data_IF_896206341169
#
_entry.id   IF_896206341169
#
_cell.length_a   1.000
_cell.length_b   1.000
_cell.length_c   1.000
_cell.angle_alpha   90.00
_cell.angle_beta   90.00
_cell.angle_gamma   90.00
#
_symmetry.space_group_name_H-M   'P 1'
#
loop_
_entity.id
_entity.type
_entity.pdbx_description
1 polymer ?
#
# COMPACT_ATOMS: atom_id res chain seq x y z
N UNK A 1 -9.33 -15.34 -4.34
CA UNK A 1 -10.38 -17.28 -4.29
C UNK A 1 -11.53 -16.80 -4.52
N UNK A 2 -12.22 -18.09 -4.02
CA UNK A 2 -13.81 -18.09 -4.14
C UNK A 2 -14.38 -18.74 -2.95
N UNK A 3 -15.15 -18.70 -2.21
CA UNK A 3 -15.76 -19.65 -1.22
C UNK A 3 -17.27 -19.35 -1.47
N UNK A 4 -17.85 -20.71 -1.85
CA UNK A 4 -19.17 -21.11 -2.05
C UNK A 4 -20.17 -20.97 -0.73
N UNK A 5 -20.50 -19.52 0.02
CA UNK A 5 -20.86 -19.22 1.90
C UNK A 5 -21.99 -20.07 1.59
N UNK A 6 -22.56 -20.58 2.73
CA UNK A 6 -23.60 -21.42 3.15
C UNK A 6 -25.16 -20.28 2.76
N UNK A 7 -25.80 -20.39 2.22
CA UNK A 7 -26.84 -19.22 2.45
C UNK A 7 -27.39 -18.18 1.36
N UNK A 8 -26.13 -18.45 0.58
CA UNK A 8 -25.61 -17.24 -0.83
C UNK A 8 -26.40 -18.05 -2.02
N UNK A 9 -26.64 -17.29 -2.63
CA UNK A 9 -27.37 -17.27 -4.63
C UNK A 9 -25.77 -18.48 -4.92
N UNK A 10 -24.49 -18.17 -4.38
CA UNK A 10 -23.79 -18.33 -5.16
C UNK A 10 -23.37 -20.20 -5.10
N UNK A 11 -23.83 -20.43 -3.59
CA UNK A 11 -23.80 -21.90 -2.88
C UNK A 11 -24.66 -23.04 -3.91
N UNK A 12 -25.73 -22.74 -4.44
CA UNK A 12 -26.15 -23.82 -4.91
C UNK A 12 -26.10 -23.19 -6.77
N UNK A 13 -24.58 -22.19 -7.53
CA UNK A 13 -24.41 -22.59 -8.75
C UNK A 13 -23.62 -24.50 -8.73
N UNK A 14 -23.95 -24.96 -10.38
CA UNK A 14 -23.72 -25.46 -10.72
C UNK A 14 -22.42 -25.41 -11.36
N UNK A 15 -21.00 -26.10 -11.98
CA UNK A 15 -20.06 -26.25 -12.45
C UNK A 15 -18.83 -25.02 -11.78
N UNK A 16 -18.77 -25.51 -10.62
CA UNK A 16 -17.83 -25.17 -9.15
C UNK A 16 -16.37 -25.45 -10.39
N UNK A 17 -15.44 -24.65 -10.22
CA UNK A 17 -13.99 -24.95 -10.71
C UNK A 17 -13.35 -25.95 -9.26
N UNK A 18 -12.34 -26.77 -9.88
CA UNK A 18 -11.47 -27.32 -8.60
C UNK A 18 -10.65 -26.22 -8.07
N UNK A 19 -10.42 -26.30 -6.92
CA UNK A 19 -9.54 -25.51 -5.36
C UNK A 19 -8.23 -25.07 -6.45
N UNK A 20 -7.36 -26.48 -7.04
CA UNK A 20 -6.26 -26.12 -7.54
C UNK A 20 -6.76 -24.92 -8.73
N UNK A 21 -7.33 -25.15 -9.38
CA UNK A 21 -7.29 -24.40 -11.10
C UNK A 21 -7.77 -22.64 -10.40
N UNK A 22 -8.50 -22.42 -9.19
CA UNK A 22 -8.80 -21.63 -8.48
C UNK A 22 -7.79 -21.05 -7.94
N UNK A 23 -6.85 -21.66 -7.03
CA UNK A 23 -5.63 -20.96 -6.85
C UNK A 23 -4.91 -20.96 -7.58
N UNK A 24 -4.58 -21.56 -8.64
CA UNK A 24 -3.22 -21.24 -9.65
C UNK A 24 -3.72 -20.08 -10.23
N UNK A 25 -4.74 -19.58 -10.57
CA UNK A 25 -5.74 -18.41 -11.00
C UNK A 25 -5.46 -16.74 -10.21
N UNK A 26 -5.52 -17.46 -8.79
CA UNK A 26 -5.58 -16.05 -8.17
C UNK A 26 -3.91 -15.92 -7.68
N UNK A 27 -2.86 -17.11 -7.06
CA UNK A 27 -1.66 -17.07 -7.28
C UNK A 27 -0.92 -16.22 -8.88
N UNK A 28 -1.16 -16.41 -9.86
CA UNK A 28 -0.86 -15.92 -10.89
C UNK A 28 -1.58 -14.32 -11.69
N UNK A 29 -2.51 -14.01 -10.85
CA UNK A 29 -3.33 -12.67 -10.81
C UNK A 29 -2.45 -11.51 -10.12
N UNK A 30 -2.49 -12.27 -8.42
CA UNK A 30 -1.29 -11.84 -7.10
C UNK A 30 -0.49 -11.14 -7.84
N UNK A 31 0.42 -11.84 -8.57
CA UNK A 31 2.14 -11.87 -8.99
C UNK A 31 1.84 -10.75 -9.98
N UNK A 32 0.75 -10.73 -11.14
CA UNK A 32 1.18 -9.38 -11.85
C UNK A 32 -0.02 -8.01 -11.07
N UNK A 33 -0.46 -8.78 -10.37
CA UNK A 33 -0.98 -7.31 -9.43
C UNK A 33 0.13 -6.79 -8.65
N UNK A 34 1.11 -7.76 -7.45
CA UNK A 34 2.38 -7.23 -7.21
C UNK A 34 3.22 -6.70 -7.87
N UNK A 35 3.61 -7.13 -9.21
CA UNK A 35 3.98 -6.36 -10.30
C UNK A 35 3.96 -4.90 -10.50
N UNK A 36 2.66 -5.11 -11.08
CA UNK A 36 2.04 -3.65 -11.01
C UNK A 36 1.70 -2.73 -10.45
N UNK A 37 1.60 -2.83 -8.99
CA UNK A 37 1.78 -1.90 -7.94
C UNK A 37 2.99 -1.55 -7.30
N UNK A 38 3.93 -2.14 -7.83
CA UNK A 38 5.41 -2.04 -7.67
C UNK A 38 6.04 -0.66 -8.93
N UNK A 39 6.03 -1.08 -9.87
CA UNK A 39 5.80 -0.29 -11.00
C UNK A 39 5.09 0.80 -10.52
N UNK A 40 4.21 1.26 -10.31
CA UNK A 40 3.28 2.45 -9.84
C UNK A 40 3.78 3.33 -8.92
N UNK A 41 4.40 2.38 -7.95
CA UNK A 41 5.21 3.28 -6.30
C UNK A 41 6.52 3.62 -7.30
N UNK A 42 7.28 2.50 -8.22
CA UNK A 42 8.36 3.47 -9.09
C UNK A 42 7.95 4.51 -9.79
N UNK A 43 7.66 4.38 -10.29
CA UNK A 43 6.90 5.73 -11.43
C UNK A 43 6.95 7.31 -10.35
N UNK A 44 6.49 7.11 -9.30
CA UNK A 44 6.39 8.29 -7.98
C UNK A 44 7.41 8.95 -7.26
N UNK A 45 8.59 8.10 -7.85
CA UNK A 45 10.21 8.82 -7.29
C UNK A 45 10.25 9.96 -8.21
N UNK A 46 10.91 11.36 -7.30
CA UNK A 46 11.07 12.42 -7.77
C UNK A 46 9.77 12.99 -7.92
N UNK A 47 8.42 12.33 -7.43
CA UNK A 47 7.33 13.75 -7.53
C UNK A 47 7.24 13.83 -5.83
N UNK A 48 6.41 15.16 -5.93
CA UNK A 48 6.00 15.99 -5.34
C UNK A 48 4.60 15.77 -4.38
N UNK A 49 4.54 15.59 -3.43
CA UNK A 49 2.88 14.87 -2.56
C UNK A 49 2.94 15.85 -1.42
N UNK A 50 1.74 15.39 -0.68
CA UNK A 50 1.53 15.56 1.06
C UNK A 50 1.33 14.32 1.43
N UNK A 51 2.03 14.28 2.80
CA UNK A 51 1.68 13.30 4.08
C UNK A 51 1.01 13.42 4.87
N UNK A 52 0.16 13.18 5.48
CA UNK A 52 -0.08 12.91 6.41
C UNK A 52 1.19 12.32 7.73
N UNK A 53 1.06 12.45 8.91
CA UNK A 53 2.14 12.39 9.68
C UNK A 53 0.98 11.30 10.89
N UNK A 54 1.60 10.22 11.43
CA UNK A 54 0.73 9.47 11.79
C UNK A 54 1.38 8.67 13.55
N UNK A 55 2.85 8.85 13.64
CA UNK A 55 3.48 7.86 14.00
C UNK A 55 4.43 8.98 13.70
N UNK A 56 5.60 9.14 14.75
CA UNK A 56 7.09 9.28 15.01
C UNK A 56 7.68 8.85 16.03
N UNK A 57 8.88 7.83 15.74
CA UNK A 57 9.69 6.47 16.87
C UNK A 57 10.73 6.49 16.26
N UNK A 58 11.59 6.25 16.75
CA UNK A 58 12.91 5.89 16.77
C UNK A 58 13.28 6.50 15.64
N UNK A 59 13.67 7.94 15.47
CA UNK A 59 14.02 8.25 14.17
C UNK A 59 13.33 8.85 13.16
N UNK A 60 12.51 8.23 12.99
CA UNK A 60 11.37 7.58 11.50
C UNK A 60 10.22 8.21 12.17
N UNK A 61 9.66 9.31 10.72
CA UNK A 61 8.15 9.53 10.99
C UNK A 61 7.32 8.82 10.32
N UNK A 62 6.56 7.82 10.17
CA UNK A 62 5.23 7.27 9.23
C UNK A 62 4.14 8.10 9.16
N UNK A 63 3.80 7.77 8.46
CA UNK A 63 2.63 8.37 7.55
C UNK A 63 1.75 8.03 6.22
N UNK A 64 1.02 8.60 5.65
CA UNK A 64 0.38 8.33 4.48
C UNK A 64 0.46 10.12 3.66
N UNK A 65 0.75 9.26 2.31
CA UNK A 65 0.65 9.88 1.36
C UNK A 65 -1.46 10.57 0.70
N UNK A 66 -1.58 11.46 0.16
CA UNK A 66 -3.29 11.25 -0.58
C UNK A 66 -4.14 10.15 -1.06
N UNK A 67 -3.15 9.10 -1.04
CA UNK A 67 -3.95 8.48 -2.38
C UNK A 67 -3.72 6.64 -1.27
N UNK A 68 -2.95 6.96 -0.45
CA UNK A 68 -2.70 5.47 0.11
C UNK A 68 -4.17 5.90 1.49
N UNK A 69 -4.81 4.33 1.44
CA UNK A 69 -5.86 4.53 2.41
C UNK A 69 -5.19 3.89 3.83
N UNK A 70 -5.97 4.30 5.11
CA UNK A 70 -5.24 3.81 6.28
C UNK A 70 -5.50 2.03 6.29
N UNK A 71 -4.67 1.30 6.95
CA UNK A 71 -4.10 0.07 7.06
C UNK A 71 -4.67 -1.20 6.38
N UNK A 72 -4.87 -0.45 4.72
CA UNK A 72 -5.28 -1.36 3.98
C UNK A 72 -3.87 -0.88 2.78
N UNK A 73 -3.68 0.32 2.54
CA UNK A 73 -2.38 0.47 1.65
C UNK A 73 -1.53 0.52 2.30
N UNK A 74 -0.20 0.47 1.59
CA UNK A 74 1.29 0.84 2.02
C UNK A 74 1.21 1.95 2.71
N UNK A 75 2.28 2.29 3.37
CA UNK A 75 3.15 3.26 3.94
C UNK A 75 3.73 4.73 3.64
N UNK A 76 3.99 5.75 3.78
CA UNK A 76 5.20 6.72 3.58
C UNK A 76 5.92 6.60 5.03
N UNK A 77 7.14 6.83 4.73
CA UNK A 77 8.46 6.79 5.76
C UNK A 77 9.37 7.68 5.39
N UNK A 78 9.56 8.91 6.87
CA UNK A 78 10.80 10.12 6.50
C UNK A 78 11.85 9.49 7.55
N UNK A 79 13.30 8.74 7.04
CA UNK A 79 14.25 8.37 7.78
C UNK A 79 14.90 9.85 7.88
N UNK A 80 15.78 9.84 9.20
CA UNK A 80 16.57 10.82 9.49
C UNK A 80 15.62 12.34 9.35
N UNK A 81 14.93 12.85 10.02
CA UNK A 81 13.85 13.33 9.88
C UNK A 81 14.20 14.56 11.09
N UNK A 82 14.52 15.76 10.73
CA UNK A 82 14.89 16.83 12.01
C UNK A 82 13.45 17.10 12.87
N UNK A 83 12.81 15.71 13.62
CA UNK A 83 11.98 15.70 14.56
C UNK A 83 11.38 16.59 15.11
N UNK A 84 12.07 17.75 15.80
CA UNK A 84 11.82 18.71 16.44
C UNK A 84 10.78 19.61 15.66
N UNK A 85 10.46 19.71 14.47
CA UNK A 85 9.24 20.89 13.85
C UNK A 85 7.77 19.94 13.78
N UNK A 86 8.05 18.45 13.43
CA UNK A 86 6.94 17.96 13.07
C UNK A 86 5.66 17.38 14.36
N UNK A 87 4.51 17.01 14.40
CA UNK A 87 4.00 16.49 15.25
C UNK A 87 2.84 15.37 14.64
N UNK A 88 2.64 14.31 14.95
CA UNK A 88 0.96 13.64 14.76
C UNK A 88 0.25 14.56 14.52
N UNK A 89 -0.88 14.26 13.34
CA UNK A 89 -1.70 15.26 12.51
C UNK A 89 -0.98 15.97 11.70
N UNK A 90 0.13 16.48 11.59
CA UNK A 90 0.57 17.15 10.70
C UNK A 90 0.19 16.97 8.77
N UNK A 91 -0.11 17.85 7.82
CA UNK A 91 0.32 17.14 7.07
C UNK A 91 1.69 18.06 5.97
N UNK A 92 2.56 17.55 5.85
CA UNK A 92 3.89 18.02 5.03
C UNK A 92 3.95 17.56 3.90
N UNK A 93 4.72 18.65 3.20
CA UNK A 93 5.11 18.52 1.79
C UNK A 93 6.12 17.85 1.65
N UNK A 94 6.48 16.34 0.82
CA UNK A 94 7.41 15.28 0.77
C UNK A 94 7.78 14.88 -0.63
N UNK A 95 8.70 15.18 -1.30
CA UNK A 95 9.32 14.18 -2.40
C UNK A 95 9.53 12.94 -2.12
N UNK A 96 9.21 11.55 -3.13
CA UNK A 96 9.37 10.46 -2.72
C UNK A 96 10.52 10.24 -2.99
N UNK A 97 11.37 9.25 -2.95
CA UNK A 97 12.85 9.02 -2.88
C UNK A 97 12.99 8.01 -3.48
N UNK A 98 12.16 6.98 -3.01
CA UNK A 98 12.76 5.33 -3.06
C UNK A 98 11.52 4.61 -2.42
N UNK A 99 11.62 3.20 -2.89
CA UNK A 99 10.13 2.24 -2.66
C UNK A 99 10.61 1.09 -2.26
N UNK A 100 9.12 0.47 -1.78
CA UNK A 100 9.83 -1.02 -1.25
C UNK A 100 8.23 -1.58 -1.44
N UNK A 101 7.93 -1.96 -2.46
CA UNK A 101 6.88 -2.70 -3.14
C UNK A 101 5.92 -1.37 -2.92
N UNK A 102 4.58 -1.55 -2.83
CA UNK A 102 3.71 -0.63 -2.03
C UNK A 102 4.20 0.88 -1.39
N UNK A 103 5.44 0.46 -0.48
CA UNK A 103 5.61 1.30 0.52
C UNK A 103 6.74 2.49 -0.13
N UNK A 104 6.68 3.82 0.34
CA UNK A 104 7.03 4.71 -0.11
C UNK A 104 8.33 5.37 0.76
N UNK A 105 9.35 5.67 0.09
CA UNK A 105 10.24 6.39 1.35
C UNK A 105 10.68 8.06 0.63
N UNK A 106 10.20 8.86 1.80
CA UNK A 106 9.94 10.45 1.26
C UNK A 106 11.64 11.16 2.02
N UNK A 107 11.67 12.19 1.68
CA UNK A 107 12.20 13.21 2.24
C UNK A 107 11.27 14.67 2.16
N UNK A 108 11.80 15.32 3.39
CA UNK A 108 11.09 16.78 3.26
C UNK A 108 11.46 17.80 1.79
N UNK A 109 10.17 18.15 1.18
CA UNK A 109 10.44 18.99 -0.35
C UNK A 109 10.85 20.42 0.05
#
# INVERSE_FOLDING_TARGET
GYSAEEGTEAAGFDDALPETEIRARVEHITELVDELVNQRAEDRIGTRTRMLVERIADGIIEGRCMHQAPEIDGITTIDNADIAQVSVGDVVDVEIIDVDGADLEAAFA
#
